data_IF_463347571639
#
_entry.id   IF_463347571639
#
_cell.length_a   1.000
_cell.length_b   1.000
_cell.length_c   1.000
_cell.angle_alpha   90.00
_cell.angle_beta   90.00
_cell.angle_gamma   90.00
#
_symmetry.space_group_name_H-M   'P 1'
#
loop_
_entity.id
_entity.type
_entity.pdbx_description
1 polymer ?
#
# COMPACT_ATOMS: atom_id res chain seq x y z
N UNK A 1 21.62 1.82 50.88
CA UNK A 1 20.38 1.36 50.12
C UNK A 1 19.98 3.03 49.47
N UNK A 2 21.30 3.44 48.90
CA UNK A 2 20.63 5.18 48.47
C UNK A 2 21.92 5.34 47.32
N UNK A 3 21.94 4.65 46.40
CA UNK A 3 23.35 4.90 45.08
C UNK A 3 22.61 4.42 44.19
N UNK A 4 21.41 3.79 43.59
CA UNK A 4 20.90 3.49 42.45
C UNK A 4 20.06 3.63 42.27
N UNK A 5 19.35 5.38 42.35
CA UNK A 5 18.27 5.65 41.60
C UNK A 5 18.87 7.43 41.19
N UNK A 6 20.05 7.72 40.80
CA UNK A 6 20.74 8.65 40.13
C UNK A 6 21.47 8.77 38.93
N UNK A 7 21.48 7.49 38.51
CA UNK A 7 21.66 6.92 37.19
C UNK A 7 20.88 6.52 35.64
N UNK A 8 19.35 6.58 36.47
CA UNK A 8 18.43 6.68 35.33
C UNK A 8 17.58 8.11 35.08
N UNK A 9 17.98 8.87 35.42
CA UNK A 9 17.78 10.45 35.40
C UNK A 9 18.45 11.29 34.38
N UNK A 10 19.47 10.68 33.78
CA UNK A 10 20.28 11.48 32.69
C UNK A 10 20.57 11.06 31.51
N UNK A 11 19.83 9.49 30.77
CA UNK A 11 19.58 9.38 29.85
C UNK A 11 18.24 9.70 29.26
N UNK A 12 17.71 10.34 29.82
CA UNK A 12 16.08 11.00 29.08
C UNK A 12 15.81 12.34 28.46
N UNK A 13 17.60 12.68 28.15
CA UNK A 13 17.20 14.28 27.89
C UNK A 13 19.05 14.65 26.36
N UNK A 14 18.40 13.58 25.63
CA UNK A 14 19.67 13.43 24.44
C UNK A 14 19.09 13.30 23.19
N UNK A 15 17.67 12.73 23.56
CA UNK A 15 16.69 12.46 21.85
C UNK A 15 15.97 13.38 21.61
N UNK A 16 16.54 15.09 21.62
CA UNK A 16 15.72 16.19 20.85
C UNK A 16 16.36 17.58 20.49
N UNK A 17 17.55 16.49 19.15
CA UNK A 17 18.14 17.75 18.88
C UNK A 17 18.37 16.95 17.27
N UNK A 18 17.48 16.64 16.72
CA UNK A 18 17.29 16.62 15.12
C UNK A 18 16.53 18.26 14.64
N UNK A 19 17.29 18.77 15.21
CA UNK A 19 16.57 20.51 13.97
C UNK A 19 16.28 19.93 12.76
N UNK A 20 14.91 20.22 12.52
CA UNK A 20 14.39 19.77 11.07
C UNK A 20 14.82 21.21 11.28
N UNK A 21 15.75 21.24 10.08
CA UNK A 21 15.91 22.21 9.30
C UNK A 21 14.47 22.37 8.70
N UNK A 22 13.49 23.79 8.42
CA UNK A 22 12.61 23.71 7.46
C UNK A 22 12.66 23.74 6.40
N UNK A 23 12.85 23.43 5.76
CA UNK A 23 13.20 23.34 4.35
C UNK A 23 11.93 22.05 3.87
N UNK A 24 11.58 22.81 2.60
CA UNK A 24 10.68 22.29 2.21
C UNK A 24 10.73 20.98 1.69
N UNK A 25 9.73 19.61 1.77
CA UNK A 25 9.92 17.95 1.72
C UNK A 25 10.14 18.12 0.23
N UNK A 26 11.03 17.39 -0.30
CA UNK A 26 10.83 17.00 -1.57
C UNK A 26 10.09 15.33 -1.99
N UNK A 27 9.62 15.37 -3.12
CA UNK A 27 9.20 13.45 -3.47
C UNK A 27 9.83 12.66 -2.80
N UNK A 28 11.05 12.67 -2.90
CA UNK A 28 12.01 11.54 -2.68
C UNK A 28 11.93 11.29 -0.92
N UNK A 29 11.91 12.62 -0.44
CA UNK A 29 11.87 12.44 1.37
C UNK A 29 10.49 12.03 1.74
N UNK A 30 9.79 11.94 1.24
CA UNK A 30 8.45 11.73 1.42
C UNK A 30 8.16 10.08 1.08
N UNK A 31 8.53 9.60 0.40
CA UNK A 31 9.32 8.01 -0.43
C UNK A 31 9.63 7.42 0.71
N UNK A 32 11.18 8.15 1.41
CA UNK A 32 11.97 7.94 2.11
C UNK A 32 11.07 7.20 3.36
N UNK A 33 10.34 7.98 3.64
CA UNK A 33 9.57 8.53 5.07
C UNK A 33 8.69 7.18 5.11
N UNK A 34 7.73 7.15 3.83
CA UNK A 34 6.49 5.98 4.05
C UNK A 34 7.46 5.02 4.08
N UNK A 35 8.49 4.59 3.14
CA UNK A 35 9.23 3.49 3.05
C UNK A 35 9.75 2.82 4.76
N UNK A 36 9.91 3.80 5.29
CA UNK A 36 10.38 3.63 6.71
C UNK A 36 9.22 3.56 7.92
N UNK A 37 8.14 4.36 8.00
CA UNK A 37 7.51 4.74 8.90
C UNK A 37 6.11 4.25 8.66
N UNK A 38 5.59 3.59 7.22
CA UNK A 38 4.69 3.33 6.94
C UNK A 38 3.91 1.91 7.87
N UNK A 39 2.59 2.27 7.86
CA UNK A 39 2.27 0.95 8.80
C UNK A 39 2.25 -0.27 7.75
N UNK A 40 1.06 -0.03 6.66
CA UNK A 40 0.96 -0.81 5.76
C UNK A 40 2.10 -2.00 5.32
N UNK A 41 3.13 -1.27 5.08
CA UNK A 41 4.29 -1.42 4.13
C UNK A 41 4.79 -2.32 5.60
N UNK A 42 4.81 -2.38 6.88
CA UNK A 42 5.31 -2.56 8.13
C UNK A 42 4.78 -3.95 8.07
N UNK A 43 3.39 -4.01 8.34
CA UNK A 43 2.39 -5.23 8.46
C UNK A 43 2.93 -6.13 7.09
N UNK A 44 2.62 -5.66 5.94
CA UNK A 44 3.22 -6.49 5.00
C UNK A 44 4.85 -7.33 4.61
N UNK A 45 5.91 -6.44 5.24
CA UNK A 45 7.04 -7.18 5.77
C UNK A 45 6.61 -8.23 6.89
N UNK A 46 6.12 -8.17 7.85
CA UNK A 46 5.69 -8.86 8.97
C UNK A 46 4.69 -10.15 8.55
N UNK A 47 4.24 -10.17 8.15
CA UNK A 47 3.44 -10.79 6.98
C UNK A 47 4.26 -11.90 6.22
N UNK A 48 5.39 -11.26 5.55
CA UNK A 48 6.30 -12.07 4.68
C UNK A 48 7.34 -13.18 5.41
N UNK A 49 7.36 -12.41 6.47
CA UNK A 49 8.23 -13.10 7.72
C UNK A 49 7.81 -14.28 8.26
N UNK A 50 6.20 -14.14 8.37
CA UNK A 50 5.65 -15.10 9.27
C UNK A 50 5.34 -16.08 7.99
N UNK A 51 5.51 -16.12 6.82
CA UNK A 51 5.27 -16.91 5.64
C UNK A 51 6.39 -17.44 5.66
N UNK A 52 7.76 -17.22 5.50
CA UNK A 52 8.86 -17.45 5.25
C UNK A 52 9.67 -18.50 6.51
N UNK A 53 8.93 -18.80 7.65
CA UNK A 53 8.76 -19.43 8.73
C UNK A 53 7.67 -20.46 8.67
N UNK A 54 7.14 -20.84 7.30
CA UNK A 54 6.02 -21.86 6.94
C UNK A 54 7.57 -22.87 6.28
N UNK A 55 8.38 -22.82 5.75
CA UNK A 55 8.82 -23.18 4.92
C UNK A 55 10.11 -24.43 6.56
N UNK A 56 10.41 -23.80 7.24
CA UNK A 56 10.94 -24.40 8.65
C UNK A 56 9.74 -25.93 9.12
N UNK A 57 8.59 -24.96 9.13
CA UNK A 57 7.12 -25.66 9.99
C UNK A 57 6.92 -26.91 8.75
N UNK A 58 7.25 -27.08 7.25
CA UNK A 58 7.16 -28.00 6.37
C UNK A 58 8.14 -28.89 6.42
N UNK A 59 9.52 -28.43 6.71
CA UNK A 59 10.90 -29.43 7.37
C UNK A 59 10.77 -29.52 8.76
N UNK A 60 10.01 -29.51 9.30
CA UNK A 60 10.16 -30.10 11.01
C UNK A 60 9.88 -31.53 11.32
N UNK A 61 9.24 -32.14 10.53
CA UNK A 61 8.11 -33.32 10.63
C UNK A 61 9.44 -34.19 10.13
N UNK A 62 10.78 -34.17 9.65
CA UNK A 62 12.04 -34.64 8.79
C UNK A 62 12.75 -34.18 10.31
N UNK A 63 12.88 -33.48 11.01
CA UNK A 63 13.79 -33.35 12.50
C UNK A 63 13.35 -34.63 13.60
N UNK A 64 14.57 -34.71 14.44
CA UNK A 64 13.94 -35.68 15.79
C UNK A 64 13.22 -34.83 16.51
N UNK A 65 11.85 -35.30 16.67
CA UNK A 65 11.15 -34.28 17.82
C UNK A 65 11.21 -35.42 19.14
N UNK A 66 11.49 -34.63 19.99
CA UNK A 66 11.98 -35.61 21.50
C UNK A 66 10.19 -34.91 22.22
N UNK A 67 9.52 -35.66 22.93
CA UNK A 67 8.61 -35.64 23.78
C UNK A 67 8.42 -36.43 25.50
N UNK A 68 8.09 -35.36 26.31
CA UNK A 68 8.16 -35.76 27.79
C UNK A 68 6.68 -36.29 27.86
N UNK A 69 6.56 -37.20 28.45
CA UNK A 69 4.93 -37.80 28.60
C UNK A 69 4.98 -38.12 30.48
N UNK A 70 4.39 -37.59 30.76
CA UNK A 70 4.17 -38.81 32.63
C UNK A 70 2.41 -38.57 32.77
N UNK A 71 1.88 -40.01 32.94
CA UNK A 71 0.47 -40.21 33.38
C UNK A 71 0.29 -40.71 34.60
N UNK A 72 -0.47 -41.29 35.35
CA UNK A 72 -1.69 -41.10 36.19
C UNK A 72 -3.19 -41.82 35.58
N UNK A 73 -3.10 -43.14 35.88
CA UNK A 73 -4.53 -44.52 35.51
C UNK A 73 -4.61 -44.69 36.65
N UNK A 74 -6.15 -44.73 36.87
CA UNK A 74 -6.85 -45.39 37.79
C UNK A 74 -7.35 -46.11 37.05
N UNK A 75 -7.85 -47.98 37.34
CA UNK A 75 -8.57 -48.72 36.83
C UNK A 75 -9.09 -49.60 37.75
N UNK A 76 -10.74 -49.54 37.53
CA UNK A 76 -11.03 -50.70 38.43
C UNK A 76 -12.07 -51.36 37.92
N UNK A 77 -12.20 -52.62 38.87
CA UNK A 77 -13.50 -54.19 38.35
C UNK A 77 -14.04 -54.31 39.43
N UNK A 78 -14.96 -53.84 39.78
CA UNK A 78 -15.95 -54.14 41.62
C UNK A 78 -15.30 -53.30 42.47
N UNK A 79 -14.85 -54.06 43.43
CA UNK A 79 -14.27 -53.11 44.89
C UNK A 79 -12.19 -53.40 44.26
N UNK A 80 -12.01 -53.99 43.55
CA UNK A 80 -10.36 -53.75 42.90
C UNK A 80 -10.14 -52.59 42.46
N UNK A 81 -9.51 -51.43 42.78
CA UNK A 81 -8.83 -50.28 42.80
C UNK A 81 -7.29 -50.24 42.10
N UNK A 82 -6.41 -50.36 40.92
CA UNK A 82 -4.91 -50.50 40.67
C UNK A 82 -5.23 -48.76 40.34
N UNK A 83 -3.80 -48.60 40.75
CA UNK A 83 -3.15 -46.82 40.05
C UNK A 83 -1.87 -47.29 39.56
N UNK A 84 -1.58 -47.10 38.21
CA UNK A 84 -0.78 -47.06 37.87
C UNK A 84 -0.12 -45.52 37.54
N UNK A 85 1.47 -45.59 37.54
CA UNK A 85 2.27 -44.11 37.06
C UNK A 85 3.17 -44.83 36.03
N UNK A 86 3.12 -43.67 35.07
CA UNK A 86 3.88 -43.94 33.95
C UNK A 86 4.49 -42.66 33.44
N UNK A 87 6.45 -42.46 33.17
CA UNK A 87 7.00 -41.29 32.97
C UNK A 87 7.69 -42.06 32.09
N UNK A 88 7.80 -40.99 31.20
CA UNK A 88 8.93 -41.45 30.09
C UNK A 88 9.19 -40.10 28.81
N UNK A 89 10.48 -40.18 28.30
CA UNK A 89 10.63 -39.38 27.28
C UNK A 89 10.74 -40.27 25.59
N UNK A 90 10.17 -39.73 24.86
CA UNK A 90 10.65 -40.55 23.52
C UNK A 90 10.83 -39.24 22.57
N UNK A 91 11.56 -40.16 21.60
CA UNK A 91 11.96 -39.45 20.45
C UNK A 91 11.87 -40.01 19.05
N UNK A 92 10.68 -39.51 18.39
CA UNK A 92 10.61 -40.14 17.06
C UNK A 92 11.12 -39.04 15.94
N UNK A 93 11.23 -39.94 14.92
CA UNK A 93 12.28 -39.42 13.79
C UNK A 93 11.47 -39.75 12.54
N UNK A 94 10.46 -38.88 11.26
CA UNK A 94 10.37 -39.30 10.32
C UNK A 94 11.74 -39.80 9.55
N UNK A 95 11.98 -40.89 8.70
CA UNK A 95 13.06 -41.10 8.20
C UNK A 95 12.68 -41.19 6.22
N UNK A 96 11.62 -41.36 5.87
CA UNK A 96 11.19 -41.29 5.06
C UNK A 96 9.71 -41.32 4.48
N UNK A 97 9.46 -40.28 3.57
CA UNK A 97 7.65 -40.36 3.43
C UNK A 97 7.59 -40.08 2.19
N UNK A 98 8.72 -40.95 1.32
CA UNK A 98 8.76 -40.81 -0.52
C UNK A 98 8.26 -39.43 -0.49
N UNK A 99 9.12 -38.68 -0.63
CA UNK A 99 8.86 -37.38 -1.07
C UNK A 99 7.46 -36.41 -1.14
N UNK A 100 6.44 -36.70 0.46
CA UNK A 100 5.52 -36.01 0.65
C UNK A 100 5.91 -34.88 1.40
N UNK A 101 7.09 -34.67 1.91
CA UNK A 101 7.92 -33.65 2.93
C UNK A 101 8.44 -32.69 1.88
N UNK A 102 8.92 -33.18 0.87
CA UNK A 102 10.03 -32.65 -0.15
C UNK A 102 8.80 -31.47 -0.45
N UNK A 103 7.73 -32.08 -1.03
CA UNK A 103 6.53 -31.50 -1.67
C UNK A 103 6.02 -30.62 -0.89
N UNK A 104 5.75 -30.68 0.28
CA UNK A 104 5.66 -29.66 1.10
C UNK A 104 6.50 -28.08 1.35
N UNK A 105 7.52 -28.79 1.73
CA UNK A 105 8.56 -28.08 1.36
C UNK A 105 8.48 -27.26 0.38
N UNK A 106 8.51 -27.58 -1.21
CA UNK A 106 8.47 -27.02 -2.37
C UNK A 106 6.78 -26.04 -2.54
N UNK A 107 6.01 -26.52 -1.69
CA UNK A 107 4.86 -25.61 -1.61
C UNK A 107 5.15 -24.52 -0.72
N UNK A 108 5.48 -24.81 0.54
CA UNK A 108 5.76 -23.81 1.43
C UNK A 108 6.55 -22.41 0.42
N UNK A 109 7.72 -22.71 -0.24
CA UNK A 109 8.54 -21.77 -0.99
C UNK A 109 7.70 -20.79 -1.76
N UNK A 110 7.18 -21.81 -3.06
CA UNK A 110 6.21 -21.43 -3.64
C UNK A 110 5.33 -20.37 -2.94
N UNK A 111 4.20 -20.20 -2.01
CA UNK A 111 3.55 -19.46 -1.17
C UNK A 111 4.85 -18.43 -0.35
N UNK A 112 5.68 -18.59 -0.09
CA UNK A 112 6.79 -17.60 0.29
C UNK A 112 7.55 -16.63 -0.77
N UNK A 113 7.27 -17.42 -2.20
CA UNK A 113 7.71 -16.16 -3.24
C UNK A 113 6.80 -15.89 -3.74
N UNK A 114 5.07 -16.21 -2.99
CA UNK A 114 3.79 -15.56 -3.39
C UNK A 114 3.65 -14.14 -2.98
N UNK A 115 4.10 -14.42 -1.63
CA UNK A 115 4.06 -13.69 -0.43
C UNK A 115 5.01 -12.05 -0.35
N UNK A 116 6.31 -12.56 -1.43
CA UNK A 116 7.66 -12.01 -1.99
C UNK A 116 6.59 -10.84 -2.76
N UNK A 117 5.60 -11.47 -3.61
CA UNK A 117 5.43 -10.54 -4.74
C UNK A 117 3.92 -9.85 -3.99
N UNK A 118 3.45 -10.09 -3.01
CA UNK A 118 2.22 -9.59 -2.26
C UNK A 118 2.70 -8.52 -1.78
N UNK A 119 4.10 -8.59 -1.22
CA UNK A 119 4.46 -7.08 -0.54
C UNK A 119 5.22 -6.32 -1.48
N UNK A 120 5.94 -6.78 -2.60
CA UNK A 120 6.34 -5.89 -3.95
C UNK A 120 4.90 -5.07 -3.84
N UNK A 121 3.58 -5.63 -4.34
CA UNK A 121 2.78 -4.98 -4.74
C UNK A 121 2.20 -3.85 -3.79
N UNK A 122 2.30 -3.98 -2.29
CA UNK A 122 1.39 -3.38 -1.19
C UNK A 122 2.63 -2.50 -1.08
N UNK A 123 3.85 -1.95 -1.39
CA UNK A 123 5.24 -1.39 -1.33
C UNK A 123 4.71 -0.19 -2.74
N UNK A 124 4.33 -1.03 -3.91
CA UNK A 124 4.10 -0.14 -4.93
C UNK A 124 2.85 0.68 -4.93
N UNK A 125 1.80 0.04 -4.17
CA UNK A 125 0.75 0.74 -3.94
C UNK A 125 0.59 1.78 -2.82
N UNK A 126 1.42 1.77 -1.74
CA UNK A 126 2.27 2.99 -0.98
C UNK A 126 2.75 4.30 -1.34
N UNK A 127 3.38 3.44 -2.34
CA UNK A 127 4.37 4.85 -3.38
C UNK A 127 3.61 5.51 -4.24
N UNK A 128 1.94 4.69 -4.94
CA UNK A 128 1.37 5.16 -5.39
C UNK A 128 0.56 6.81 -5.01
N UNK A 129 0.10 5.93 -3.33
CA UNK A 129 -0.62 6.82 -2.50
C UNK A 129 0.47 8.14 -2.01
N UNK A 130 1.43 7.84 -1.98
CA UNK A 130 2.36 9.15 -1.61
C UNK A 130 2.49 9.89 -2.73
N UNK A 131 2.34 9.57 -3.96
CA UNK A 131 2.55 10.48 -5.06
C UNK A 131 1.12 11.52 -5.11
N UNK A 132 0.15 10.48 -5.19
CA UNK A 132 -1.14 10.85 -5.48
C UNK A 132 -1.40 12.31 -4.11
N UNK A 133 -0.71 12.00 -3.01
CA UNK A 133 -1.69 12.71 -2.17
C UNK A 133 0.21 14.02 -2.57
N UNK A 134 1.16 14.31 -2.69
CA UNK A 134 1.92 14.72 -3.08
C UNK A 134 1.61 15.88 -3.85
N UNK A 135 1.02 15.22 -4.97
CA UNK A 135 0.61 15.89 -6.14
C UNK A 135 -0.65 17.01 -5.79
N UNK A 136 -1.66 16.29 -5.24
CA UNK A 136 -2.85 16.98 -4.38
C UNK A 136 -2.59 17.96 -3.54
N UNK A 137 -1.52 17.97 -3.08
CA UNK A 137 -1.12 18.88 -1.35
C UNK A 137 -0.49 19.99 -2.56
N UNK A 138 0.17 20.05 -3.59
CA UNK A 138 0.91 20.58 -4.79
C UNK A 138 -0.25 21.51 -5.47
N UNK A 139 -1.44 20.81 -5.92
CA UNK A 139 -2.46 20.94 -6.31
C UNK A 139 -2.85 22.51 -5.96
N UNK A 140 -3.40 21.93 -4.15
CA UNK A 140 -3.75 22.84 -3.19
C UNK A 140 -3.12 24.11 -2.73
N UNK A 141 -1.74 23.45 -3.24
CA UNK A 141 -1.22 25.35 -3.25
C UNK A 141 -1.34 25.99 -4.05
N UNK A 142 -1.68 26.05 -5.05
CA UNK A 142 -1.59 25.87 -6.19
C UNK A 142 -3.21 26.91 -6.02
N UNK A 143 -4.25 26.19 -5.52
CA UNK A 143 -5.41 26.71 -5.71
C UNK A 143 -5.57 27.85 -5.02
N UNK A 144 -4.60 27.95 -3.72
CA UNK A 144 -4.84 29.33 -2.71
C UNK A 144 -4.26 30.22 -3.00
N UNK A 145 -3.08 30.00 -3.97
CA UNK A 145 -2.65 31.17 -4.87
C UNK A 145 -3.65 31.63 -5.73
N UNK A 146 -4.48 30.68 -6.42
CA UNK A 146 -5.43 31.59 -7.35
C UNK A 146 -6.41 32.28 -6.45
N UNK A 147 -6.89 31.70 -5.50
CA UNK A 147 -8.37 32.08 -4.89
C UNK A 147 -7.65 33.54 -4.12
N UNK A 148 -6.20 33.73 -3.62
CA UNK A 148 -5.66 34.79 -3.42
C UNK A 148 -5.62 35.62 -4.41
N UNK A 149 -5.08 35.53 -5.43
CA UNK A 149 -5.16 36.38 -6.45
C UNK A 149 -6.59 37.02 -6.52
N UNK A 150 -7.56 35.76 -6.73
CA UNK A 150 -9.01 36.50 -6.82
C UNK A 150 -9.49 37.36 -5.93
N UNK A 151 -9.15 36.97 -4.75
CA UNK A 151 -9.15 38.01 -3.73
C UNK A 151 -8.88 39.48 -3.89
N UNK A 152 -7.37 39.20 -3.70
CA UNK A 152 -6.88 40.58 -4.42
C UNK A 152 -7.07 41.98 -5.44
N UNK A 153 -7.50 40.89 -6.18
CA UNK A 153 -7.92 41.54 -7.67
C UNK A 153 -9.34 42.21 -7.12
N UNK A 154 -10.16 41.80 -6.75
CA UNK A 154 -11.55 41.90 -5.96
C UNK A 154 -11.45 43.06 -5.08
N UNK A 155 -10.78 43.29 -4.26
CA UNK A 155 -10.06 44.49 -3.50
C UNK A 155 -9.84 45.36 -4.05
N UNK A 156 -9.31 45.57 -5.23
CA UNK A 156 -8.99 46.77 -5.86
C UNK A 156 -9.98 47.15 -6.39
N UNK A 157 -10.43 46.33 -7.00
CA UNK A 157 -11.80 46.57 -8.02
C UNK A 157 -12.94 47.46 -7.03
N UNK A 158 -12.63 46.78 -5.84
CA UNK A 158 -13.39 47.71 -4.68
C UNK A 158 -13.37 49.17 -4.40
N UNK A 159 -12.14 48.79 -4.63
CA UNK A 159 -11.15 50.18 -3.73
C UNK A 159 -11.32 51.83 -5.31
N UNK A 160 -11.92 51.21 -6.20
CA UNK A 160 -12.04 51.66 -7.38
C UNK A 160 -13.05 51.87 -7.27
N UNK A 161 -14.22 51.53 -7.26
CA UNK A 161 -15.65 51.34 -7.14
C UNK A 161 -15.97 52.08 -6.16
N UNK A 162 -15.69 52.67 -4.98
CA UNK A 162 -15.83 53.60 -4.01
C UNK A 162 -14.93 54.87 -4.63
N UNK A 163 -13.99 55.12 -4.95
CA UNK A 163 -13.12 55.93 -5.51
C UNK A 163 -14.30 56.83 -6.99
N UNK A 164 -14.75 55.99 -7.61
CA UNK A 164 -15.49 56.81 -8.67
C UNK A 164 -16.86 56.80 -8.21
N UNK A 165 -17.51 55.89 -7.19
CA UNK A 165 -19.02 56.79 -6.18
C UNK A 165 -18.53 57.97 -6.09
N UNK A 166 -17.76 58.01 -4.98
CA UNK A 166 -17.19 59.25 -4.46
C UNK A 166 -17.11 60.42 -4.98
N UNK A 167 -16.60 60.82 -6.15
CA UNK A 167 -16.38 61.39 -7.19
C UNK A 167 -17.70 61.82 -8.07
N UNK A 168 -19.15 60.70 -8.10
CA UNK A 168 -19.85 60.76 -8.81
C UNK A 168 -20.14 60.50 -9.76
N UNK A 169 -19.41 59.57 -10.48
CA UNK A 169 -19.21 59.00 -12.00
C UNK A 169 -19.83 57.87 -11.83
N UNK A 170 -19.90 57.05 -10.71
CA UNK A 170 -20.48 55.41 -11.15
C UNK A 170 -21.50 55.40 -9.62
N UNK A 171 -22.29 54.70 -9.83
CA UNK A 171 -23.94 54.45 -9.07
C UNK A 171 -23.15 53.67 -7.84
N UNK A 172 -24.02 53.84 -6.80
CA UNK A 172 -23.91 52.76 -5.46
C UNK A 172 -24.23 51.27 -5.87
N UNK A 173 -24.74 50.76 -6.83
CA UNK A 173 -25.15 49.28 -7.02
C UNK A 173 -23.71 48.71 -7.37
N UNK A 174 -22.71 49.68 -8.14
CA UNK A 174 -21.31 48.80 -8.63
C UNK A 174 -20.42 48.99 -7.36
N UNK A 175 -20.47 49.28 -5.84
CA UNK A 175 -20.09 49.24 -4.82
C UNK A 175 -20.54 48.02 -4.20
N UNK A 176 -21.52 47.96 -3.95
CA UNK A 176 -22.63 46.69 -3.51
C UNK A 176 -22.03 45.84 -3.64
N UNK A 177 -22.22 45.41 -5.10
CA UNK A 177 -21.72 44.70 -6.00
C UNK A 177 -20.59 43.80 -5.96
N UNK A 178 -18.89 44.91 -5.80
CA UNK A 178 -18.12 44.40 -5.71
C UNK A 178 -17.65 44.15 -4.25
N UNK A 179 -18.38 44.72 -2.88
CA UNK A 179 -18.76 44.24 -2.13
C UNK A 179 -18.91 42.73 -2.08
N UNK A 180 -20.02 42.71 -2.43
CA UNK A 180 -20.25 40.92 -2.60
C UNK A 180 -19.38 40.11 -3.41
N UNK A 181 -18.67 40.33 -4.40
CA UNK A 181 -18.09 39.62 -5.03
C UNK A 181 -16.33 39.65 -3.90
N UNK A 182 -16.09 40.60 -3.25
CA UNK A 182 -15.10 40.90 -2.57
C UNK A 182 -15.48 39.61 -1.24
N UNK A 183 -16.63 39.28 -0.82
CA UNK A 183 -17.09 38.61 0.32
C UNK A 183 -17.15 36.99 -0.27
N UNK A 184 -17.53 36.64 -1.48
CA UNK A 184 -17.64 35.67 -1.96
C UNK A 184 -16.27 34.99 -2.10
N UNK A 185 -15.24 36.12 -3.14
CA UNK A 185 -13.96 35.65 -2.70
C UNK A 185 -13.00 35.10 -1.59
N UNK A 186 -13.60 35.95 -0.35
CA UNK A 186 -12.78 35.76 0.58
C UNK A 186 -13.16 34.28 1.08
N UNK A 187 -14.68 34.07 1.02
CA UNK A 187 -15.24 32.56 1.40
C UNK A 187 -14.37 31.63 0.60
N UNK A 188 -14.19 31.59 -0.94
CA UNK A 188 -13.19 30.87 -1.68
C UNK A 188 -11.83 30.50 -1.26
N UNK A 189 -11.19 31.51 -1.00
CA UNK A 189 -10.02 31.74 -0.36
C UNK A 189 -10.11 30.85 0.88
N UNK A 190 -10.79 31.14 1.64
CA UNK A 190 -10.81 30.34 3.27
C UNK A 190 -11.01 28.84 2.71
N UNK A 191 -11.81 28.48 2.15
CA UNK A 191 -12.09 27.21 1.86
C UNK A 191 -10.92 26.43 0.80
N UNK A 192 -10.23 27.09 0.14
CA UNK A 192 -8.86 26.80 -0.77
C UNK A 192 -7.52 26.65 0.54
N UNK A 193 -7.89 27.21 1.93
CA UNK A 193 -6.96 27.15 2.51
C UNK A 193 -7.39 25.92 3.17
N UNK A 194 -8.47 25.54 3.96
CA UNK A 194 -8.46 24.67 4.73
C UNK A 194 -8.37 23.42 3.78
N UNK A 195 -8.61 23.25 2.24
CA UNK A 195 -8.06 22.27 1.96
C UNK A 195 -6.94 22.12 1.72
N UNK A 196 -5.65 22.64 1.35
CA UNK A 196 -4.58 22.57 1.52
C UNK A 196 -4.33 21.99 3.00
N UNK A 197 -4.95 22.37 4.01
CA UNK A 197 -4.68 21.31 5.50
C UNK A 197 -5.17 20.44 5.48
N UNK A 198 -6.14 19.79 5.14
CA UNK A 198 -6.24 18.62 4.07
C UNK A 198 -5.56 17.30 3.17
N UNK A 199 -5.04 18.02 2.58
CA UNK A 199 -4.44 17.44 1.52
C UNK A 199 -3.12 17.18 2.45
N UNK A 200 -2.37 18.15 3.36
CA UNK A 200 -1.26 18.07 3.94
C UNK A 200 -1.28 16.92 5.33
N UNK A 201 -2.54 16.37 5.54
CA UNK A 201 -2.98 15.56 6.53
C UNK A 201 -2.94 14.25 5.37
N UNK A 202 -3.18 14.41 4.26
CA UNK A 202 -3.36 12.84 3.68
C UNK A 202 -2.17 12.64 3.52
N UNK A 203 -0.93 13.54 2.81
CA UNK A 203 -0.12 13.29 2.80
C UNK A 203 1.09 12.47 4.32
N UNK A 204 0.70 13.37 4.88
CA UNK A 204 1.08 12.67 6.42
C UNK A 204 0.75 11.66 6.61
N UNK A 205 -0.62 10.98 5.90
CA UNK A 205 -0.76 9.70 6.89
C UNK A 205 -0.58 8.73 5.93
N UNK A 206 -0.93 9.10 4.21
CA UNK A 206 0.22 8.54 3.42
C UNK A 206 1.72 7.88 3.67
N UNK A 207 2.54 8.87 4.37
CA UNK A 207 3.67 9.07 4.84
C UNK A 207 3.74 7.97 5.98
N UNK A 208 3.02 7.89 6.97
CA UNK A 208 2.83 7.25 8.21
C UNK A 208 3.33 8.08 9.11
N UNK A 209 3.61 9.57 9.07
CA UNK A 209 4.44 10.20 10.29
C UNK A 209 3.55 11.74 10.57
N UNK A 210 3.55 11.99 12.04
CA UNK A 210 2.52 12.69 11.94
C UNK A 210 2.63 14.26 11.68
N UNK A 211 1.32 14.76 11.41
CA UNK A 211 0.83 16.05 10.56
C UNK A 211 1.99 17.02 10.52
N UNK A 212 2.18 17.25 12.00
CA UNK A 212 3.16 18.63 12.31
C UNK A 212 5.04 18.65 11.57
N UNK A 213 5.61 17.45 11.19
CA UNK A 213 6.40 17.45 10.48
C UNK A 213 6.46 17.60 8.87
N UNK A 214 5.10 18.29 8.27
CA UNK A 214 5.00 18.69 7.46
C UNK A 214 4.90 20.58 7.09
N UNK A 215 6.03 20.89 6.67
CA UNK A 215 5.84 22.65 6.74
C UNK A 215 5.23 23.10 5.28
N UNK A 216 6.15 22.22 4.05
CA UNK A 216 6.24 22.93 2.71
C UNK A 216 6.08 21.48 1.80
N UNK A 217 5.92 21.61 0.64
CA UNK A 217 6.51 20.71 -0.45
C UNK A 217 6.85 21.70 -1.40
N UNK A 218 7.96 21.19 -2.34
CA UNK A 218 8.61 21.44 -3.24
C UNK A 218 7.76 21.44 -4.68
N UNK A 219 7.68 22.80 -5.66
CA UNK A 219 6.26 22.10 -6.00
C UNK A 219 7.08 21.61 -8.16
N UNK A 220 6.48 20.49 -7.63
CA UNK A 220 6.81 19.19 -8.93
C UNK A 220 5.21 19.70 -10.04
N UNK A 221 4.50 20.31 -9.94
CA UNK A 221 3.43 20.34 -11.16
C UNK A 221 4.10 21.10 -12.62
N UNK A 222 5.29 20.54 -13.22
CA UNK A 222 5.71 20.59 -14.34
C UNK A 222 4.88 19.65 -15.31
N UNK A 223 4.83 19.70 -16.35
CA UNK A 223 4.45 18.91 -17.94
C UNK A 223 5.97 18.75 -18.17
N UNK A 224 6.33 16.93 -18.20
CA UNK A 224 7.20 16.71 -18.77
C UNK A 224 6.80 15.53 -19.79
N UNK A 225 6.67 15.69 -21.05
CA UNK A 225 6.52 14.62 -22.67
C UNK A 225 6.56 13.06 -21.88
N UNK A 226 6.12 12.46 -21.81
CA UNK A 226 6.39 11.11 -21.27
C UNK A 226 5.73 10.23 -22.17
N UNK A 227 5.78 9.27 -22.75
CA UNK A 227 5.01 8.22 -23.89
C UNK A 227 5.30 6.75 -24.17
N UNK A 228 4.61 6.00 -24.13
CA UNK A 228 4.80 4.24 -24.52
C UNK A 228 4.05 4.12 -25.02
N UNK A 229 4.13 3.00 -25.93
CA UNK A 229 3.10 2.43 -27.17
C UNK A 229 1.93 1.91 -26.06
N UNK A 230 0.65 1.52 -26.50
CA UNK A 230 -0.28 0.62 -25.67
C UNK A 230 0.64 -0.81 -25.53
N UNK A 231 0.69 -1.36 -26.91
CA UNK A 231 1.77 -2.67 -26.62
C UNK A 231 2.41 -2.44 -26.13
N UNK A 232 3.62 -1.89 -25.88
CA UNK A 232 4.35 -2.23 -24.75
C UNK A 232 4.60 -2.23 -23.71
N UNK A 233 2.96 -0.87 -23.08
CA UNK A 233 2.75 -0.88 -21.73
C UNK A 233 2.08 -2.59 -21.17
N UNK A 234 0.93 -2.65 -22.03
CA UNK A 234 0.50 -4.14 -21.70
C UNK A 234 1.21 -5.44 -21.66
N UNK A 235 2.81 -5.33 -22.70
CA UNK A 235 4.02 -6.42 -22.23
C UNK A 235 4.17 -6.72 -21.45
N UNK A 236 4.79 -5.01 -20.90
CA UNK A 236 5.49 -4.72 -19.54
C UNK A 236 4.68 -5.39 -18.30
N UNK A 237 3.37 -5.06 -18.29
CA UNK A 237 2.63 -5.24 -17.22
C UNK A 237 2.13 -7.28 -16.92
N UNK A 238 2.43 -7.74 -18.11
CA UNK A 238 2.48 -9.15 -18.19
C UNK A 238 3.40 -9.58 -17.88
N UNK A 239 4.69 -9.45 -18.03
CA UNK A 239 5.68 -9.71 -17.02
C UNK A 239 6.06 -9.62 -15.92
N UNK A 240 6.14 -7.99 -15.58
CA UNK A 240 6.47 -7.65 -14.58
C UNK A 240 6.05 -7.35 -13.46
N UNK A 241 4.08 -6.90 -13.08
CA UNK A 241 3.59 -6.82 -12.05
C UNK A 241 3.41 -7.89 -11.09
N UNK A 242 3.47 -7.51 -9.94
CA UNK A 242 4.01 -8.10 -8.61
C UNK A 242 2.78 -8.85 -8.33
N UNK A 243 1.31 -8.43 -8.69
CA UNK A 243 -0.01 -9.20 -8.54
C UNK A 243 0.46 -10.57 -9.67
N UNK A 244 0.60 -10.38 -10.92
CA UNK A 244 0.57 -11.56 -11.61
C UNK A 244 1.70 -12.50 -11.27
N UNK A 245 2.58 -12.15 -10.98
CA UNK A 245 3.86 -13.18 -10.36
C UNK A 245 3.37 -13.68 -9.37
N UNK A 246 2.65 -13.63 -8.24
CA UNK A 246 1.83 -13.78 -7.03
C UNK A 246 0.69 -14.90 -7.62
N UNK A 247 0.18 -14.59 -8.34
CA UNK A 247 -1.35 -15.25 -8.92
C UNK A 247 -0.60 -16.46 -9.83
N UNK A 248 0.47 -16.67 -10.51
CA UNK A 248 1.05 -17.63 -10.95
C UNK A 248 1.88 -18.51 -10.34
N UNK A 249 2.72 -18.16 -9.11
CA UNK A 249 3.31 -18.87 -8.03
C UNK A 249 1.95 -19.80 -7.14
N UNK A 250 0.58 -18.83 -7.15
CA UNK A 250 -0.35 -19.45 -6.40
C UNK A 250 -0.91 -20.78 -7.03
N UNK A 251 -0.91 -20.71 -8.51
CA UNK A 251 -0.92 -22.02 -9.98
C UNK A 251 -0.34 -22.72 -9.63
N UNK A 252 0.81 -22.60 -9.39
CA UNK A 252 2.38 -23.64 -9.22
C UNK A 252 2.31 -24.12 -7.52
N UNK A 253 1.76 -23.52 -6.84
CA UNK A 253 1.23 -24.06 -5.20
C UNK A 253 0.31 -25.08 -5.34
N UNK A 254 -0.83 -24.79 -6.29
CA UNK A 254 -1.80 -25.54 -6.23
C UNK A 254 -2.00 -26.86 -7.03
N UNK A 255 -1.11 -26.86 -8.10
CA UNK A 255 -0.36 -27.90 -8.81
C UNK A 255 0.53 -28.53 -7.74
N UNK A 256 1.84 -28.80 -6.89
CA UNK A 256 2.13 -29.11 -6.24
C UNK A 256 1.19 -29.76 -4.83
N UNK A 257 0.19 -29.47 -4.40
CA UNK A 257 -1.14 -29.60 -3.85
C UNK A 257 -1.34 -31.03 -4.63
N UNK A 258 -1.67 -30.93 -5.85
CA UNK A 258 -2.41 -31.83 -6.44
C UNK A 258 -0.99 -33.22 -6.54
N UNK A 259 0.11 -32.92 -6.54
CA UNK A 259 1.01 -34.15 -5.99
C UNK A 259 1.51 -34.29 -4.88
N UNK A 260 0.74 -33.40 -3.75
CA UNK A 260 0.81 -34.20 -2.57
C UNK A 260 -0.30 -34.99 -2.31
N UNK A 261 -1.39 -34.54 -2.74
CA UNK A 261 -2.47 -35.62 -2.43
C UNK A 261 -2.50 -36.68 -3.15
N UNK A 262 -1.65 -36.87 -4.32
CA UNK A 262 -1.50 -38.31 -4.91
C UNK A 262 -0.91 -39.06 -4.76
N UNK A 263 0.48 -38.73 -3.45
CA UNK A 263 0.92 -39.35 -2.71
C UNK A 263 0.56 -39.72 -1.49
N UNK A 264 -1.27 -39.29 -1.43
CA UNK A 264 -1.35 -39.76 0.13
C UNK A 264 -0.99 -41.38 0.31
N UNK A 265 -1.32 -42.53 -0.15
CA UNK A 265 -0.94 -43.82 -0.11
C UNK A 265 0.08 -43.94 -0.60
N UNK A 266 1.25 -43.11 -0.42
CA UNK A 266 2.73 -43.57 -0.42
C UNK A 266 3.32 -44.26 1.30
N UNK A 267 4.24 -44.96 0.97
CA UNK A 267 4.57 -45.91 2.25
C UNK A 267 5.48 -44.25 3.42
N UNK A 268 5.47 -44.95 4.67
CA UNK A 268 6.37 -44.14 5.81
C UNK A 268 7.11 -44.68 6.00
N UNK A 269 8.41 -44.34 6.40
CA UNK A 269 9.26 -45.14 7.10
C UNK A 269 9.74 -44.28 8.32
N UNK A 270 9.27 -44.25 9.70
CA UNK A 270 9.56 -43.53 11.14
C UNK A 270 11.24 -44.48 11.99
N UNK A 271 11.73 -43.96 12.58
CA UNK A 271 12.42 -44.39 13.69
C UNK A 271 11.56 -43.91 15.12
N UNK A 272 11.61 -44.66 15.67
CA UNK A 272 11.08 -44.13 17.39
C UNK A 272 12.04 -44.97 18.57
N UNK A 273 12.76 -44.17 19.61
CA UNK A 273 13.14 -44.86 20.87
C UNK A 273 12.67 -43.75 21.53
N UNK A 274 12.48 -45.13 22.89
CA UNK A 274 11.93 -44.24 24.33
C UNK A 274 12.35 -44.91 25.29
N UNK A 275 12.58 -44.37 26.88
CA UNK A 275 12.68 -44.66 28.32
C UNK A 275 11.85 -44.25 28.61
N UNK A 276 10.94 -45.22 29.92
CA UNK A 276 10.06 -44.97 30.10
C UNK A 276 9.84 -45.67 31.64
N UNK A 277 9.54 -45.25 32.96
CA UNK A 277 9.50 -45.72 34.53
C UNK A 277 7.82 -45.90 34.47
N UNK A 278 7.21 -46.61 34.85
CA UNK A 278 6.31 -47.01 35.10
C UNK A 278 5.70 -48.79 35.98
N UNK A 279 5.18 -48.18 37.11
CA UNK A 279 4.45 -49.30 37.86
C UNK A 279 3.14 -48.96 38.54
N UNK A 280 2.90 -49.81 39.53
CA UNK A 280 1.63 -49.07 41.13
C UNK A 280 2.58 -48.19 41.66
N UNK A 281 3.95 -48.69 41.71
CA UNK A 281 4.74 -47.52 42.92
C UNK A 281 5.72 -46.86 41.73
N UNK A 282 6.27 -45.62 41.90
CA UNK A 282 6.67 -44.28 41.20
C UNK A 282 8.27 -45.17 41.21
N UNK A 283 9.06 -45.22 39.69
CA UNK A 283 10.42 -45.75 39.72
C UNK A 283 10.53 -47.54 40.00
N UNK A 284 9.66 -48.06 39.85
CA UNK A 284 10.02 -49.57 39.96
C UNK A 284 10.66 -50.44 38.95
N UNK A 285 9.82 -49.95 37.55
CA UNK A 285 10.28 -50.70 36.42
C UNK A 285 10.54 -49.81 35.54
N UNK A 286 12.09 -49.75 34.86
CA UNK A 286 12.52 -48.78 34.04
C UNK A 286 12.28 -49.96 32.25
N UNK A 287 11.92 -49.25 31.82
CA UNK A 287 11.96 -50.09 30.03
C UNK A 287 12.58 -49.40 28.92
N UNK A 288 13.04 -49.83 28.09
CA UNK A 288 13.56 -48.99 26.66
C UNK A 288 12.71 -49.81 25.44
N UNK A 289 12.58 -48.71 24.09
CA UNK A 289 12.52 -49.26 23.28
C UNK A 289 12.97 -48.73 22.42
N UNK A 290 12.92 -49.40 20.92
CA UNK A 290 13.70 -48.46 19.76
C UNK A 290 13.50 -49.43 18.88
N UNK A 291 12.77 -48.89 17.28
CA UNK A 291 12.81 -49.70 16.62
C UNK A 291 12.10 -48.75 15.17
N UNK A 292 11.84 -49.50 14.03
CA UNK A 292 11.80 -48.85 12.95
C UNK A 292 10.64 -49.77 12.25
N UNK A 293 9.65 -48.37 12.34
CA UNK A 293 8.06 -49.00 11.58
C UNK A 293 7.86 -48.47 9.87
N UNK A 294 8.05 -49.02 9.34
CA UNK A 294 7.25 -49.37 8.11
C UNK A 294 6.11 -49.41 7.88
N UNK A 295 5.23 -48.02 7.49
CA UNK A 295 3.54 -48.39 7.22
C UNK A 295 3.35 -48.63 5.37
N UNK A 296 2.63 -48.54 5.13
CA UNK A 296 1.94 -48.81 3.57
C UNK A 296 0.55 -49.23 3.99
N UNK A 297 -0.28 -47.68 3.48
CA UNK A 297 -1.54 -48.03 3.82
C UNK A 297 -1.97 -48.40 2.24
N UNK A 298 -2.27 -49.61 2.33
CA UNK A 298 -2.91 -50.60 1.22
C UNK A 298 -4.67 -49.73 0.78
N UNK A 299 -5.29 -49.67 1.26
CA UNK A 299 -6.51 -48.69 1.26
C UNK A 299 -6.83 -48.11 2.01
N UNK A 300 -7.78 -46.28 1.52
CA UNK A 300 -8.22 -45.80 2.64
C UNK A 300 -9.37 -45.79 2.26
N UNK A 301 -10.51 -46.45 1.63
CA UNK A 301 -11.80 -46.12 1.57
C UNK A 301 -12.11 -45.23 0.11
N UNK A 302 -11.16 -44.83 -0.66
CA UNK A 302 -11.25 -43.70 -1.59
C UNK A 302 -11.01 -42.23 -1.26
N UNK A 303 -10.49 -42.24 -0.14
CA UNK A 303 -9.95 -40.99 0.70
C UNK A 303 -8.99 -40.31 -0.25
N UNK A 304 -8.23 -40.63 -0.21
CA UNK A 304 -7.19 -40.45 -1.49
C UNK A 304 -7.24 -39.86 -2.64
N UNK A 305 -8.44 -40.37 -3.29
CA UNK A 305 -9.16 -39.94 -4.74
C UNK A 305 -9.54 -38.73 -4.92
N UNK A 306 -10.62 -38.73 -3.76
CA UNK A 306 -11.57 -38.10 -3.55
C UNK A 306 -10.80 -36.49 -2.99
N UNK A 307 -9.53 -36.69 -2.85
CA UNK A 307 -8.66 -35.08 -2.27
C UNK A 307 -7.99 -34.97 -3.45
N UNK A 308 -7.33 -36.35 -4.36
CA UNK A 308 -7.08 -35.45 -5.99
C UNK A 308 -7.89 -35.03 -6.04
N UNK A 309 -9.38 -35.31 -6.69
CA UNK A 309 -10.36 -34.68 -7.51
C UNK A 309 -10.55 -33.07 -6.61
N UNK A 310 -10.70 -33.13 -5.61
CA UNK A 310 -10.79 -31.87 -4.75
C UNK A 310 -9.57 -30.91 -5.56
N UNK A 311 -8.35 -30.96 -5.53
CA UNK A 311 -7.40 -30.93 -5.21
C UNK A 311 -6.57 -30.15 -7.13
N UNK A 312 -7.56 -31.21 -7.79
CA UNK A 312 -7.38 -31.12 -9.21
C UNK A 312 -8.34 -29.68 -9.58
N UNK A 313 -9.51 -29.86 -8.97
CA UNK A 313 -10.69 -28.91 -9.07
C UNK A 313 -10.51 -27.63 -8.84
N UNK A 314 -9.62 -27.34 -7.32
CA UNK A 314 -8.72 -25.89 -6.70
C UNK A 314 -7.78 -25.65 -8.13
N UNK A 315 -7.23 -26.67 -8.42
CA UNK A 315 -6.01 -25.81 -9.61
C UNK A 315 -6.58 -25.59 -10.78
N UNK A 316 -7.76 -26.02 -11.28
CA UNK A 316 -8.65 -25.14 -12.40
C UNK A 316 -9.22 -23.96 -12.13
N UNK A 317 -9.85 -23.80 -10.24
CA UNK A 317 -10.07 -22.63 -10.37
C UNK A 317 -8.92 -21.85 -9.86
N UNK A 318 -7.45 -21.85 -9.19
CA UNK A 318 -6.62 -21.01 -9.69
C UNK A 318 -6.00 -20.62 -11.19
N UNK A 319 -6.34 -21.23 -12.02
CA UNK A 319 -5.73 -21.36 -13.49
C UNK A 319 -7.23 -20.34 -14.12
N UNK A 320 -8.16 -20.58 -13.62
CA UNK A 320 -9.36 -19.79 -14.40
C UNK A 320 -9.33 -17.96 -13.79
N UNK A 321 -8.76 -18.19 -12.46
CA UNK A 321 -8.26 -16.61 -11.68
C UNK A 321 -7.58 -15.97 -12.49
N UNK A 322 -6.16 -16.80 -12.67
CA UNK A 322 -4.91 -16.23 -13.19
C UNK A 322 -5.56 -15.76 -14.53
N UNK A 323 -6.49 -16.63 -15.67
CA UNK A 323 -6.98 -16.18 -16.68
C UNK A 323 -7.93 -14.80 -16.25
N UNK A 324 -8.75 -14.70 -15.49
CA UNK A 324 -9.47 -13.20 -15.24
C UNK A 324 -8.74 -12.26 -14.43
N UNK A 325 -7.41 -12.35 -13.82
CA UNK A 325 -6.61 -11.37 -13.59
C UNK A 325 -5.75 -11.13 -14.80
N UNK A 326 -5.42 -11.24 -15.73
CA UNK A 326 -4.64 -10.77 -16.82
C UNK A 326 -5.70 -10.65 -17.78
N UNK A 327 -6.86 -10.48 -17.86
CA UNK A 327 -7.67 -9.82 -18.60
C UNK A 327 -8.07 -8.72 -17.99
N UNK A 328 -7.95 -8.51 -16.37
CA UNK A 328 -8.29 -7.38 -15.62
C UNK A 328 -6.83 -6.40 -15.80
N UNK A 329 -6.07 -6.61 -15.83
CA UNK A 329 -4.34 -6.28 -15.74
C UNK A 329 -4.82 -5.21 -17.52
N UNK A 330 -5.11 -6.20 -18.48
CA UNK A 330 -4.86 -5.94 -19.63
C UNK A 330 -5.99 -4.43 -20.15
N UNK A 331 -7.43 -4.50 -19.40
CA UNK A 331 -8.38 -3.61 -18.94
C UNK A 331 -7.48 -2.84 -18.08
N UNK A 332 -6.74 -2.91 -17.18
CA UNK A 332 -6.65 -1.53 -16.37
C UNK A 332 -5.16 -0.52 -16.78
N UNK A 333 -4.61 -1.36 -17.46
CA UNK A 333 -3.24 -0.92 -18.49
C UNK A 333 -4.16 -0.25 -19.76
N UNK A 334 -5.01 -0.36 -20.39
CA UNK A 334 -5.77 0.12 -21.09
C UNK A 334 -6.65 1.42 -20.83
N UNK A 335 -6.83 1.12 -20.01
CA UNK A 335 -7.74 2.12 -18.92
C UNK A 335 -6.43 3.72 -18.61
N UNK A 336 -5.35 3.66 -18.27
CA UNK A 336 -4.65 4.56 -17.52
C UNK A 336 -4.10 4.80 -19.04
N UNK A 337 -3.53 3.88 -19.99
CA UNK A 337 -2.84 4.44 -20.86
C UNK A 337 -3.87 5.81 -21.90
N UNK A 338 -5.33 5.49 -21.84
CA UNK A 338 -6.12 6.36 -22.47
C UNK A 338 -6.63 7.57 -21.46
N UNK A 339 -6.40 7.36 -20.46
CA UNK A 339 -6.67 8.78 -19.10
C UNK A 339 -5.43 9.50 -19.41
N UNK A 340 -4.04 9.17 -19.44
CA UNK A 340 -2.85 9.61 -20.00
C UNK A 340 -3.34 10.58 -21.49
N UNK A 341 -4.01 9.79 -22.27
CA UNK A 341 -3.53 10.62 -23.74
C UNK A 341 -4.73 12.02 -23.50
N UNK A 342 -5.69 11.07 -22.85
CA UNK A 342 -7.01 12.44 -22.70
C UNK A 342 -6.32 13.56 -21.75
N UNK A 343 -5.76 13.22 -20.73
CA UNK A 343 -5.13 14.07 -19.99
C UNK A 343 -4.00 15.22 -20.29
N UNK A 344 -3.39 14.88 -21.52
CA UNK A 344 -2.27 15.41 -22.20
C UNK A 344 -2.98 16.43 -22.86
N UNK A 345 -4.35 15.80 -23.77
CA UNK A 345 -4.88 16.42 -24.56
C UNK A 345 -5.73 17.89 -24.22
N UNK A 346 -5.98 17.35 -22.35
CA UNK A 346 -7.14 18.61 -21.57
C UNK A 346 -6.02 19.73 -21.56
N UNK A 347 -4.53 19.15 -20.60
CA UNK A 347 -3.63 20.01 -20.49
C UNK A 347 -3.50 21.33 -21.65
N UNK A 348 -3.15 20.61 -22.60
CA UNK A 348 -2.82 21.41 -24.07
C UNK A 348 -4.42 22.63 -24.21
N UNK A 349 -5.29 22.23 -23.83
CA UNK A 349 -6.30 22.96 -24.21
C UNK A 349 -6.98 23.62 -23.40
N UNK A 350 -6.45 23.43 -21.45
CA UNK A 350 -6.66 24.39 -20.73
C UNK A 350 -5.45 25.57 -21.10
N UNK A 351 -4.01 25.26 -20.92
CA UNK A 351 -3.40 25.83 -21.14
C UNK A 351 -3.49 27.17 -21.86
N UNK A 352 -4.47 26.84 -23.34
CA UNK A 352 -4.70 27.90 -24.43
C UNK A 352 -5.68 28.63 -23.60
N UNK A 353 -7.04 28.23 -23.06
CA UNK A 353 -8.02 28.77 -22.49
C UNK A 353 -7.28 30.34 -21.68
N UNK A 354 -6.27 29.41 -20.35
CA UNK A 354 -6.10 29.80 -19.19
C UNK A 354 -4.66 31.37 -20.18
N UNK A 355 -4.87 31.15 -20.70
CA UNK A 355 -3.83 32.44 -21.50
C UNK A 355 -4.82 33.08 -22.68
N UNK A 356 -6.01 32.79 -23.07
CA UNK A 356 -6.93 33.66 -23.85
C UNK A 356 -7.32 34.62 -22.42
N UNK A 357 -7.89 33.88 -21.32
CA UNK A 357 -9.01 34.19 -20.07
C UNK A 357 -7.79 35.57 -19.24
N UNK A 358 -6.19 35.27 -19.48
CA UNK A 358 -5.29 36.23 -18.69
C UNK A 358 -5.13 37.31 -19.84
N UNK A 359 -5.22 37.62 -20.87
CA UNK A 359 -5.29 38.72 -22.34
C UNK A 359 -6.64 39.13 -21.78
N UNK A 360 -7.87 38.68 -21.70
CA UNK A 360 -9.26 39.42 -21.63
C UNK A 360 -9.12 39.87 -20.34
N UNK A 361 -8.55 39.60 -19.17
CA UNK A 361 -8.51 39.85 -18.18
C UNK A 361 -7.95 41.30 -18.32
N UNK A 362 -6.31 41.40 -18.78
CA UNK A 362 -6.00 42.27 -18.96
C UNK A 362 -6.40 43.48 -19.48
N UNK A 363 -7.03 43.03 -20.19
CA UNK A 363 -7.58 44.18 -21.10
C UNK A 363 -8.64 45.20 -20.68
N UNK A 364 -9.76 43.85 -19.88
CA UNK A 364 -10.85 44.30 -19.15
C UNK A 364 -9.88 45.34 -17.96
N UNK A 365 -9.09 44.78 -16.91
CA UNK A 365 -8.51 45.83 -16.09
C UNK A 365 -8.04 47.35 -16.93
N UNK A 366 -7.59 47.19 -18.36
CA UNK A 366 -7.29 48.90 -18.79
C UNK A 366 -8.45 49.74 -19.22
N UNK A 367 -9.39 48.89 -19.65
CA UNK A 367 -10.61 50.06 -20.18
C UNK A 367 -10.78 50.42 -18.76
N UNK A 368 -10.77 49.45 -17.75
CA UNK A 368 -11.79 50.00 -16.38
C UNK A 368 -10.69 51.01 -15.49
N UNK A 369 -9.24 51.28 -15.50
CA UNK A 369 -8.42 51.84 -15.56
C UNK A 369 -9.03 53.81 -16.41
N UNK A 370 -9.35 53.20 -17.62
CA UNK A 370 -9.36 54.45 -18.38
C UNK A 370 -10.64 54.73 -18.42
N UNK A 371 -11.65 54.55 -17.27
CA UNK A 371 -12.59 54.93 -17.09
C UNK A 371 -13.72 54.45 -18.47
N UNK A 372 -13.24 53.93 -19.09
CA UNK A 372 -14.28 53.30 -20.67
C UNK A 372 -14.96 52.22 -20.23
N UNK A 373 -14.10 51.41 -19.04
CA UNK A 373 -14.81 49.77 -18.94
C UNK A 373 -15.94 49.93 -17.93
N UNK A 374 -16.66 48.81 -17.91
CA UNK A 374 -17.80 48.40 -16.94
C UNK A 374 -17.27 47.36 -15.63
N UNK A 375 -17.73 47.63 -14.70
CA UNK A 375 -17.49 46.39 -13.34
C UNK A 375 -17.70 45.19 -13.85
N UNK A 376 -18.85 45.37 -14.85
CA UNK A 376 -19.02 43.23 -14.68
C UNK A 376 -18.44 43.00 -15.85
N UNK A 377 -17.57 43.37 -16.65
CA UNK A 377 -16.87 42.86 -17.66
C UNK A 377 -15.73 42.96 -16.90
N UNK A 378 -15.03 43.56 -16.04
CA UNK A 378 -13.63 43.23 -14.81
C UNK A 378 -14.21 41.71 -14.58
N UNK A 379 -15.19 41.97 -13.83
CA UNK A 379 -15.88 40.99 -12.71
C UNK A 379 -16.12 39.55 -13.67
N UNK A 380 -16.74 39.90 -14.79
CA UNK A 380 -16.55 38.51 -15.57
C UNK A 380 -14.83 37.95 -16.20
N UNK A 381 -14.25 38.75 -16.79
CA UNK A 381 -12.84 38.68 -16.52
C UNK A 381 -11.82 37.80 -15.42
N UNK A 382 -12.04 38.51 -14.25
CA UNK A 382 -11.70 38.01 -12.76
C UNK A 382 -11.77 36.59 -12.56
N UNK A 383 -13.09 36.50 -13.02
CA UNK A 383 -13.94 35.02 -12.61
C UNK A 383 -13.40 34.02 -13.62
N UNK A 384 -13.30 34.12 -15.11
CA UNK A 384 -13.37 33.69 -16.03
C UNK A 384 -11.56 33.22 -16.01
N UNK A 385 -10.49 34.53 -15.28
CA UNK A 385 -9.34 33.94 -15.55
C UNK A 385 -8.62 32.47 -14.27
N UNK A 386 -9.63 33.31 -12.86
CA UNK A 386 -9.63 32.23 -11.82
C UNK A 386 -9.96 31.23 -12.45
N UNK A 387 -11.28 30.39 -12.62
CA UNK A 387 -11.34 29.45 -13.57
C UNK A 387 -10.70 28.49 -14.49
N UNK A 388 -9.98 29.61 -15.25
CA UNK A 388 -9.24 28.98 -16.49
C UNK A 388 -7.85 28.42 -15.66
N UNK A 389 -7.19 29.20 -14.91
CA UNK A 389 -6.36 28.71 -13.96
C UNK A 389 -6.12 27.85 -13.61
N UNK A 390 -7.50 27.69 -12.64
CA UNK A 390 -7.65 26.38 -11.78
C UNK A 390 -7.90 25.38 -12.66
N UNK A 391 -8.46 25.57 -13.79
CA UNK A 391 -8.41 24.30 -14.89
C UNK A 391 -7.06 23.79 -15.09
N UNK A 392 -6.20 24.64 -15.56
CA UNK A 392 -4.73 24.34 -16.22
C UNK A 392 -3.93 23.92 -15.09
N UNK A 393 -3.91 23.71 -13.46
CA UNK A 393 -3.28 23.37 -12.41
C UNK A 393 -4.65 22.00 -12.34
N UNK A 394 -5.34 22.00 -12.33
CA UNK A 394 -6.15 20.68 -12.52
C UNK A 394 -5.63 19.61 -13.27
N UNK A 395 -5.24 20.36 -14.78
CA UNK A 395 -4.96 19.27 -15.93
C UNK A 395 -3.52 18.91 -15.87
N UNK A 396 -2.79 19.64 -15.53
CA UNK A 396 -1.24 19.39 -14.84
C UNK A 396 -1.57 18.53 -13.91
N UNK A 397 -1.72 18.41 -12.81
CA UNK A 397 -2.55 16.98 -11.60
C UNK A 397 -3.01 15.87 -12.34
N UNK A 398 -3.87 15.86 -12.82
CA UNK A 398 -4.19 14.90 -13.88
C UNK A 398 -3.20 14.43 -14.74
N UNK A 399 -2.53 14.95 -15.47
CA UNK A 399 -1.37 14.24 -15.79
C UNK A 399 -0.42 13.47 -15.28
N UNK A 400 -0.04 14.17 -14.34
CA UNK A 400 0.90 13.66 -13.30
C UNK A 400 0.32 12.39 -12.69
N UNK A 401 -0.92 12.07 -12.05
CA UNK A 401 -1.57 10.97 -11.25
C UNK A 401 -1.88 9.88 -12.95
N UNK A 402 -2.38 10.29 -13.88
CA UNK A 402 -2.41 9.66 -15.28
C UNK A 402 -0.96 8.73 -15.17
N UNK A 403 -0.11 9.22 -14.98
CA UNK A 403 1.31 8.97 -15.51
C UNK A 403 1.95 7.88 -14.58
N UNK A 404 1.41 8.12 -13.02
CA UNK A 404 2.02 7.65 -12.02
C UNK A 404 0.79 5.99 -11.92
N UNK A 405 -0.24 6.07 -12.42
CA UNK A 405 -1.58 4.98 -12.20
C UNK A 405 -0.61 4.23 -13.50
N UNK A 406 -0.60 5.11 -14.80
CA UNK A 406 0.11 4.14 -15.95
C UNK A 406 1.10 3.33 -15.84
N UNK A 407 2.06 3.63 -15.29
CA UNK A 407 3.61 2.99 -14.24
C UNK A 407 3.08 1.90 -13.42
N UNK A 408 2.29 2.07 -12.41
CA UNK A 408 2.26 1.30 -11.44
C UNK A 408 0.77 0.17 -12.25
N UNK A 409 0.21 0.73 -13.26
CA UNK A 409 -0.14 -0.35 -14.45
C UNK A 409 0.29 -1.41 -14.74
N UNK A 410 1.78 -1.47 -15.07
CA UNK A 410 2.71 -1.77 -16.07
C UNK A 410 3.70 -2.62 -15.10
N UNK A 411 3.49 -2.52 -13.80
CA UNK A 411 4.07 -3.50 -13.03
C UNK A 411 5.26 -2.92 -12.14
N UNK A 412 5.06 -1.66 -11.55
CA UNK A 412 6.02 -1.01 -11.08
C UNK A 412 6.51 0.72 -10.74
N UNK A 413 6.59 1.38 -10.15
CA UNK A 413 6.91 2.37 -9.97
C UNK A 413 8.30 2.60 -10.05
N UNK A 414 9.04 2.93 -10.83
CA UNK A 414 10.44 3.21 -10.40
C UNK A 414 10.67 4.32 -9.41
N UNK A 415 10.61 3.77 -7.91
CA UNK A 415 11.40 4.69 -6.75
C UNK A 415 12.30 3.91 -6.68
N UNK A 416 13.50 5.16 -6.62
CA UNK A 416 15.05 5.00 -6.89
C UNK A 416 15.64 3.44 -6.14
N UNK A 417 16.47 3.18 -6.65
CA UNK A 417 17.40 2.18 -6.46
C UNK A 417 18.04 2.57 -5.46
N UNK A 418 17.76 2.23 -4.41
CA UNK A 418 18.45 2.33 -2.65
C UNK A 418 18.27 0.77 -2.33
N UNK A 419 19.75 -0.20 -2.84
CA UNK A 419 20.06 -1.04 -1.38
C UNK A 419 19.65 -1.31 -0.93
N UNK A 420 19.21 -2.59 -1.10
CA UNK A 420 19.14 -3.53 -0.02
C UNK A 420 20.61 -4.30 0.09
N UNK A 421 21.16 -3.29 1.71
CA UNK A 421 22.44 -4.05 2.16
C UNK A 421 22.46 -5.09 3.64
#
# INVERSE_FOLDING_TARGET
MKLKTALFAAALTLLCAGASSAGTLTLDDCLAAAMKHNPDITAAREYLNAERTTINQAAAPGRPQLSANSSYRRSGSGDDHEGSYSTGVSVNQSISDWGRRETRIKRARLSTEAAEADYEETVDLVVQRVYNAYYALNRAVRDVDIAQTRYDNNEKRLDWARSYYEVGTKAKIEVTKAESDLASSKLTLVRAQSNEELCRAELANAMGVPLMEISGVEDMLGYEDWSISLDDAVAGAMKDRPELVARRLRVESAAENVTLQMKGLSPSLSASAGYSFGNHSYFDHDQWNAGLTLSVPLTDGGLTKSMVEQARAQLRQAEAELVGLENSVTLEVRTAWEDLRQAKESLSSAQEAERAAKATLDLALGRYKAGVGDNLEISDAVDGYAVASANTVLALYDCKNARINLEKAMGGLSYGEQTTD
#
